data_IF_555409913610
#
_entry.id   IF_555409913610
#
_cell.length_a   1.000
_cell.length_b   1.000
_cell.length_c   1.000
_cell.angle_alpha   90.00
_cell.angle_beta   90.00
_cell.angle_gamma   90.00
#
_symmetry.space_group_name_H-M   'P 1'
#
loop_
_entity.id
_entity.type
_entity.pdbx_description
1 polymer ?
#
# COMPACT_ATOMS: atom_id res chain seq x y z
N UNK A 1 36.60 29.13 -9.77
CA UNK A 1 35.97 28.62 -10.71
C UNK A 1 36.23 26.94 -10.32
N UNK A 2 35.46 26.34 -9.86
CA UNK A 2 33.94 26.47 -10.66
C UNK A 2 32.91 25.97 -9.68
N UNK A 3 31.71 26.02 -9.87
CA UNK A 3 30.27 25.80 -9.58
C UNK A 3 29.64 24.28 -9.73
N UNK A 4 29.39 24.12 -8.51
CA UNK A 4 27.56 23.82 -8.56
C UNK A 4 27.40 22.44 -7.66
N UNK A 5 26.33 23.06 -6.29
CA UNK A 5 24.71 23.73 -6.68
C UNK A 5 24.16 22.19 -6.74
N UNK A 6 23.28 22.07 -5.28
CA UNK A 6 22.33 21.21 -4.95
C UNK A 6 22.15 21.06 -3.95
N UNK A 7 20.63 21.27 -2.99
CA UNK A 7 19.43 20.89 -3.63
C UNK A 7 18.62 20.83 -2.44
N UNK A 8 18.03 21.60 -1.98
CA UNK A 8 17.69 21.44 -0.70
C UNK A 8 16.18 20.39 -0.66
N UNK A 9 16.42 19.31 0.13
CA UNK A 9 15.62 18.05 0.15
C UNK A 9 14.70 18.48 1.57
N UNK A 10 13.45 19.44 1.34
CA UNK A 10 12.67 19.16 2.39
C UNK A 10 12.04 18.00 2.57
N UNK A 11 12.34 17.76 4.44
CA UNK A 11 11.80 16.28 4.53
C UNK A 11 10.76 16.10 4.66
N UNK A 12 9.89 16.40 4.04
CA UNK A 12 8.28 15.93 4.35
C UNK A 12 7.45 15.38 4.78
N UNK A 13 6.93 15.41 6.16
CA UNK A 13 6.02 14.65 7.06
C UNK A 13 5.33 13.53 6.42
N UNK A 14 6.02 13.20 7.63
CA UNK A 14 5.70 11.13 7.85
C UNK A 14 6.76 10.55 7.86
N UNK A 15 7.19 10.10 9.26
CA UNK A 15 7.84 8.99 10.00
C UNK A 15 6.89 7.94 9.70
N UNK A 16 6.43 7.04 8.65
CA UNK A 16 5.71 6.02 8.43
C UNK A 16 6.42 5.35 9.26
N UNK A 17 5.92 4.51 10.22
CA UNK A 17 6.49 3.34 11.20
C UNK A 17 6.47 2.49 10.63
N UNK A 18 6.99 2.12 9.29
CA UNK A 18 7.49 0.80 8.96
C UNK A 18 8.01 -0.46 9.51
N UNK A 19 7.87 -0.32 11.02
CA UNK A 19 8.57 -1.68 11.35
C UNK A 19 8.05 -2.87 11.45
N UNK A 20 6.24 -2.47 11.60
CA UNK A 20 5.07 -3.83 11.58
C UNK A 20 5.66 -4.61 10.26
N UNK A 21 6.13 -4.24 9.25
CA UNK A 21 6.11 -5.18 7.92
C UNK A 21 7.20 -5.57 7.63
N UNK A 22 8.77 -5.38 8.87
CA UNK A 22 9.65 -5.77 8.54
C UNK A 22 9.82 -6.93 9.18
N UNK A 23 9.95 -8.38 8.18
CA UNK A 23 10.43 -10.09 9.11
C UNK A 23 11.80 -9.86 9.29
N UNK A 24 12.27 -10.05 10.22
CA UNK A 24 13.60 -10.08 10.17
C UNK A 24 13.92 -11.56 10.58
N UNK A 25 14.78 -12.33 10.00
CA UNK A 25 15.42 -13.67 10.00
C UNK A 25 16.65 -13.64 10.26
N UNK A 26 17.40 -13.49 11.34
CA UNK A 26 19.14 -13.42 11.87
C UNK A 26 19.75 -14.82 12.11
N UNK A 27 20.72 -15.29 11.18
CA UNK A 27 21.31 -16.31 11.53
C UNK A 27 23.00 -15.78 11.92
N UNK A 28 23.42 -17.03 12.36
CA UNK A 28 25.39 -16.68 12.69
C UNK A 28 25.93 -15.76 11.98
N UNK A 29 25.91 -15.85 10.73
CA UNK A 29 26.64 -15.13 10.24
C UNK A 29 25.60 -14.15 8.68
N UNK A 30 24.94 -14.22 9.13
CA UNK A 30 23.68 -13.40 7.98
C UNK A 30 22.20 -12.83 8.30
N UNK A 31 22.26 -11.52 8.51
CA UNK A 31 20.79 -10.80 8.62
C UNK A 31 20.14 -10.65 7.50
N UNK A 32 19.03 -11.34 7.66
CA UNK A 32 18.01 -11.01 6.43
C UNK A 32 16.77 -10.45 6.61
N UNK A 33 16.67 -9.08 6.20
CA UNK A 33 15.15 -8.19 6.00
C UNK A 33 14.17 -8.59 5.17
N UNK A 34 13.01 -9.08 5.42
CA UNK A 34 11.77 -8.89 4.65
C UNK A 34 10.84 -7.91 4.59
N UNK A 35 10.42 -7.11 3.48
CA UNK A 35 9.68 -6.39 3.58
C UNK A 35 8.38 -6.70 2.86
N UNK A 36 7.28 -7.21 4.13
CA UNK A 36 6.18 -8.04 3.64
C UNK A 36 4.95 -6.94 3.71
N UNK A 37 3.85 -6.49 2.85
CA UNK A 37 3.28 -5.75 2.71
C UNK A 37 2.11 -6.32 3.01
N UNK A 38 1.51 -7.16 4.81
CA UNK A 38 -0.08 -7.30 4.44
C UNK A 38 -0.82 -6.75 3.73
N UNK A 39 -1.45 -7.08 3.09
CA UNK A 39 -2.47 -7.41 2.32
C UNK A 39 -4.04 -7.75 3.60
N UNK A 40 -5.01 -7.56 3.26
CA UNK A 40 -6.29 -7.90 4.04
C UNK A 40 -6.51 -9.07 3.53
N UNK A 41 -7.48 -9.55 4.21
CA UNK A 41 -7.76 -11.10 3.55
C UNK A 41 -8.37 -10.68 1.85
N UNK A 42 -8.12 -11.65 1.28
CA UNK A 42 -8.71 -11.86 0.08
C UNK A 42 -9.92 -12.08 -0.28
N UNK A 43 -10.16 -12.90 0.37
CA UNK A 43 -12.03 -13.36 0.74
C UNK A 43 -12.70 -12.37 0.63
N UNK A 44 -12.30 -11.68 1.53
CA UNK A 44 -13.35 -10.26 1.32
C UNK A 44 -13.40 -9.28 0.60
N UNK A 45 -12.20 -8.93 -0.03
CA UNK A 45 -12.22 -8.37 -1.21
C UNK A 45 -12.49 -8.74 -2.34
N UNK A 46 -13.00 -10.08 -2.76
CA UNK A 46 -13.60 -10.49 -3.80
C UNK A 46 -15.34 -10.60 -3.22
N UNK A 47 -15.42 -10.88 -2.31
CA UNK A 47 -17.20 -10.40 -1.78
C UNK A 47 -17.74 -9.22 -1.73
N UNK A 48 -16.28 -7.88 -1.49
CA UNK A 48 -16.83 -6.54 -1.51
C UNK A 48 -17.21 -6.44 -3.35
N UNK A 49 -16.53 -6.82 -3.80
CA UNK A 49 -16.12 -6.72 -5.44
C UNK A 49 -17.67 -7.27 -6.48
N UNK A 50 -17.54 -8.64 -5.60
CA UNK A 50 -18.95 -9.07 -6.27
C UNK A 50 -20.11 -8.27 -5.85
N UNK A 51 -20.12 -7.70 -4.70
CA UNK A 51 -21.22 -6.75 -4.33
C UNK A 51 -21.67 -6.08 -5.41
N UNK A 52 -20.54 -5.39 -5.41
CA UNK A 52 -20.67 -4.16 -6.12
C UNK A 52 -20.86 -4.05 -7.74
N UNK A 53 -20.77 -5.71 -8.13
CA UNK A 53 -20.77 -5.99 -9.10
C UNK A 53 -22.51 -5.93 -9.42
N UNK A 54 -22.77 -6.45 -8.92
CA UNK A 54 -24.48 -6.75 -8.78
C UNK A 54 -25.35 -5.45 -8.37
N UNK A 55 -24.57 -4.91 -7.95
CA UNK A 55 -25.50 -3.10 -7.65
C UNK A 55 -26.01 -2.41 -8.72
N UNK A 56 -27.14 -2.62 -8.90
CA UNK A 56 -27.78 -2.17 -10.37
C UNK A 56 -28.11 -0.19 -9.57
N UNK A 57 -28.18 0.03 -8.83
CA UNK A 57 -28.27 1.22 -8.56
C UNK A 57 -27.25 2.45 -8.64
N UNK A 58 -26.07 1.62 -8.87
CA UNK A 58 -24.78 2.23 -9.18
C UNK A 58 -24.22 2.59 -11.01
N UNK A 59 -24.15 3.63 -11.17
CA UNK A 59 -23.63 3.99 -12.78
C UNK A 59 -22.40 3.10 -13.16
N UNK A 60 -21.55 3.29 -13.72
CA UNK A 60 -20.24 2.25 -14.49
C UNK A 60 -19.18 3.19 -13.48
N UNK A 61 -19.43 4.94 -13.75
CA UNK A 61 -18.29 5.59 -13.20
C UNK A 61 -18.31 5.29 -11.68
N UNK A 62 -19.43 5.28 -11.12
CA UNK A 62 -19.63 5.47 -9.92
C UNK A 62 -18.98 4.17 -8.58
N UNK A 63 -18.68 2.64 -9.59
CA UNK A 63 -18.61 1.35 -9.48
C UNK A 63 -16.89 1.29 -9.67
N UNK A 64 -16.72 2.17 -10.38
CA UNK A 64 -15.30 2.63 -10.83
C UNK A 64 -14.85 3.02 -9.48
N UNK A 65 -15.66 4.30 -9.14
CA UNK A 65 -15.00 5.02 -7.97
C UNK A 65 -14.99 4.21 -6.61
N UNK A 66 -15.57 3.32 -6.24
CA UNK A 66 -15.69 2.55 -5.27
C UNK A 66 -14.69 1.33 -5.50
N UNK A 67 -15.10 0.85 -6.73
CA UNK A 67 -13.10 -0.35 -6.94
C UNK A 67 -12.02 0.64 -6.44
N UNK A 68 -11.44 1.33 -6.55
CA UNK A 68 -10.34 2.17 -6.15
C UNK A 68 -10.54 2.02 -4.82
N UNK A 69 -11.20 2.70 -4.01
CA UNK A 69 -11.34 2.59 -2.85
C UNK A 69 -11.49 1.12 -1.97
N UNK A 70 -11.88 0.07 -2.33
CA UNK A 70 -11.70 -1.25 -2.20
C UNK A 70 -10.42 -1.40 -2.14
N UNK A 71 -9.65 -1.39 -3.33
CA UNK A 71 -8.47 -1.42 -3.64
C UNK A 71 -7.52 -1.03 -2.71
N UNK A 72 -7.82 0.27 -2.42
CA UNK A 72 -6.64 1.14 -1.64
C UNK A 72 -6.85 0.96 0.17
N UNK A 73 -8.15 -0.08 0.58
CA UNK A 73 -8.49 -0.35 1.56
C UNK A 73 -7.63 -1.79 1.37
N UNK A 74 -8.10 -2.50 0.82
CA UNK A 74 -7.39 -3.98 0.33
C UNK A 74 -5.69 -3.30 0.89
N UNK A 75 -4.89 -2.92 0.10
CA UNK A 75 -3.39 -3.00 0.41
C UNK A 75 -3.18 -1.86 1.28
N UNK A 76 -3.79 -1.66 2.26
CA UNK A 76 -3.50 -0.77 3.51
C UNK A 76 -3.47 -1.70 4.70
#
# INVERSE_FOLDING_TARGET
>A
MDNKGEGNRKVSASEINIDSHIKKIKTKDVEISLYIKKQKNPAQLLENLYLLRHDDSLSKEEKNQAVKKIMVDYMR
#
